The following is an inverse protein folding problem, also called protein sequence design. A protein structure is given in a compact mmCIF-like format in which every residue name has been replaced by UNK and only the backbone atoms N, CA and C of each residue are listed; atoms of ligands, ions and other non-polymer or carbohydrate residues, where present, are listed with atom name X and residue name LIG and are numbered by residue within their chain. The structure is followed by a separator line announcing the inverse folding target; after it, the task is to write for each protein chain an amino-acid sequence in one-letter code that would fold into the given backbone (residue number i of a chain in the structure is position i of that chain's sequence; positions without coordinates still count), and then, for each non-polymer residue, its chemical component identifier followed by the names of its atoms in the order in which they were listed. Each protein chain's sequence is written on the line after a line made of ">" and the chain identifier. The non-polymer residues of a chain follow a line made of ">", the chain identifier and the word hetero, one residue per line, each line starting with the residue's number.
data_IF_525093056452
#
_entry.id   IF_525093056452
#
_cell.length_a   1.000
_cell.length_b   1.000
_cell.length_c   1.000
_cell.angle_alpha   90.00
_cell.angle_beta   90.00
_cell.angle_gamma   90.00
#
_symmetry.space_group_name_H-M   'P 1'
#
loop_
_entity.id
_entity.type
_entity.pdbx_description
1 polymer ?
#
# COMPACT_ATOMS: atom_id res chain seq x y z
N UNK A 1 11.21 -8.87 -16.27
CA UNK A 1 10.15 -9.73 -15.33
C UNK A 1 10.71 -10.22 -13.91
N UNK A 2 10.44 -9.31 -13.12
CA UNK A 2 11.28 -9.59 -11.24
C UNK A 2 10.35 -10.20 -10.41
N UNK A 3 9.94 -11.67 -10.55
CA UNK A 3 9.18 -12.95 -9.48
C UNK A 3 10.14 -12.79 -8.41
N UNK A 4 9.99 -11.78 -7.87
CA UNK A 4 10.48 -12.64 -6.36
C UNK A 4 9.46 -13.21 -5.44
N UNK A 5 10.62 -14.36 -5.44
CA UNK A 5 9.99 -16.15 -4.84
C UNK A 5 10.00 -15.61 -3.35
N UNK A 6 9.68 -14.96 -2.10
CA UNK A 6 9.89 -14.84 -0.83
C UNK A 6 9.64 -16.54 -0.45
N UNK A 7 10.79 -17.28 -0.25
CA UNK A 7 10.81 -18.76 -0.05
C UNK A 7 9.94 -18.77 1.29
N UNK A 8 9.19 -18.29 2.31
CA UNK A 8 9.13 -18.07 3.86
C UNK A 8 7.56 -17.63 3.50
N UNK A 9 7.01 -16.69 2.41
CA UNK A 9 5.47 -16.02 3.04
C UNK A 9 4.51 -16.58 2.38
N UNK A 10 5.19 -17.62 1.09
CA UNK A 10 3.62 -18.38 0.13
C UNK A 10 3.35 -17.48 -1.03
N UNK A 11 3.79 -15.58 -0.90
CA UNK A 11 3.36 -14.90 -1.64
C UNK A 11 4.23 -14.96 -2.52
N UNK A 12 3.27 -14.58 -3.90
CA UNK A 12 4.32 -14.15 -4.98
C UNK A 12 4.01 -12.74 -4.98
N UNK A 13 5.40 -11.46 -5.23
CA UNK A 13 4.87 -10.41 -5.66
C UNK A 13 5.34 -9.93 -6.56
N UNK A 14 4.09 -8.82 -7.27
CA UNK A 14 4.44 -8.11 -8.78
C UNK A 14 4.62 -6.89 -8.66
N UNK A 15 5.57 -6.08 -9.33
CA UNK A 15 5.90 -4.56 -9.19
C UNK A 15 4.29 -4.60 -10.54
N UNK A 16 3.48 -3.79 -10.19
CA UNK A 16 2.42 -3.17 -10.68
C UNK A 16 2.75 -2.14 -11.52
N UNK A 17 1.94 -2.52 -13.01
CA UNK A 17 2.44 -1.11 -13.78
C UNK A 17 3.67 -1.21 -14.69
N UNK A 18 3.42 -2.02 -15.94
CA UNK A 18 5.16 -2.27 -16.43
C UNK A 18 5.68 -1.27 -17.50
N UNK A 19 5.24 0.20 -17.24
CA UNK A 19 6.02 1.05 -17.90
C UNK A 19 6.54 2.41 -16.90
N UNK A 20 6.95 1.80 -14.96
CA UNK A 20 7.57 2.33 -14.36
C UNK A 20 9.44 3.13 -14.76
N UNK A 21 9.41 4.12 -14.34
CA UNK A 21 10.74 4.34 -14.43
C UNK A 21 12.08 3.60 -13.81
N UNK A 22 13.06 3.35 -13.99
CA UNK A 22 13.97 2.91 -13.51
C UNK A 22 14.54 3.08 -11.93
N UNK A 23 13.76 4.82 -11.80
CA UNK A 23 14.03 5.10 -10.20
C UNK A 23 12.65 4.59 -9.40
N UNK A 24 11.84 3.84 -9.67
CA UNK A 24 10.80 4.29 -8.98
C UNK A 24 10.54 3.11 -8.01
N UNK A 25 11.35 1.60 -8.88
CA UNK A 25 11.40 0.40 -8.12
C UNK A 25 12.40 0.26 -8.12
N UNK A 26 13.49 -0.39 -7.33
CA UNK A 26 14.85 -0.89 -6.92
C UNK A 26 14.85 -1.74 -6.20
N UNK A 27 16.03 -2.60 -6.45
CA UNK A 27 16.49 -4.24 -5.36
C UNK A 27 17.78 -3.60 -4.77
N UNK A 28 18.01 -2.92 -3.93
CA UNK A 28 19.29 -2.70 -3.57
C UNK A 28 20.48 -3.61 -2.62
N UNK A 29 21.39 -4.05 -2.74
CA UNK A 29 22.34 -4.93 -2.03
C UNK A 29 23.06 -3.97 -1.28
N UNK A 30 22.88 -3.69 -0.21
CA UNK A 30 23.46 -2.91 0.72
C UNK A 30 23.27 -3.46 2.16
N UNK A 31 23.80 -4.71 2.65
CA UNK A 31 23.68 -5.31 4.26
C UNK A 31 23.56 -4.19 5.30
N UNK A 32 24.33 -3.06 5.51
CA UNK A 32 24.23 -1.74 6.20
C UNK A 32 23.48 -0.88 6.49
N UNK A 33 22.47 -1.00 5.33
CA UNK A 33 21.10 -0.11 5.34
C UNK A 33 20.20 -1.01 5.23
N UNK A 34 19.85 -2.57 5.01
CA UNK A 34 19.13 -3.79 4.97
C UNK A 34 18.43 -3.43 6.50
N UNK A 35 17.27 -3.60 7.12
CA UNK A 35 16.73 -4.02 8.01
C UNK A 35 17.07 -5.56 8.83
N UNK A 36 17.13 -6.62 7.40
CA UNK A 36 17.53 -7.95 7.81
C UNK A 36 18.44 -8.38 6.77
N UNK A 37 19.06 -8.94 6.46
CA UNK A 37 19.82 -9.83 5.45
C UNK A 37 20.82 -8.84 4.85
N UNK A 38 20.63 -9.31 3.42
CA UNK A 38 21.51 -8.22 2.22
C UNK A 38 21.17 -7.08 1.39
N UNK A 39 19.72 -7.16 1.65
CA UNK A 39 18.69 -6.63 0.52
C UNK A 39 17.77 -6.04 0.68
N UNK A 40 17.21 -4.82 0.45
CA UNK A 40 16.00 -3.78 0.26
C UNK A 40 15.00 -3.70 -0.53
N UNK A 41 14.19 -3.13 -0.76
CA UNK A 41 13.29 -2.30 -1.62
C UNK A 41 13.48 -1.54 -1.66
N UNK A 42 13.69 -0.10 -2.55
CA UNK A 42 13.63 1.14 -2.39
C UNK A 42 12.66 1.18 -3.51
N UNK A 43 11.38 2.19 -3.32
CA UNK A 43 10.51 2.96 -3.98
C UNK A 43 10.59 4.03 -3.81
N UNK A 44 10.99 4.88 -5.13
CA UNK A 44 10.89 6.27 -5.70
C UNK A 44 9.85 6.95 -6.36
N UNK A 45 8.66 8.09 -6.05
CA UNK A 45 8.06 8.73 -6.95
C UNK A 45 8.83 10.24 -6.76
N UNK A 46 8.83 10.69 -8.31
CA UNK A 46 8.98 11.70 -8.74
C UNK A 46 7.52 12.64 -9.21
N UNK A 47 7.46 13.63 -9.34
CA UNK A 47 6.40 14.87 -10.58
C UNK A 47 6.51 14.26 -11.67
N UNK A 48 5.35 13.87 -11.92
CA UNK A 48 4.77 12.51 -13.29
C UNK A 48 5.36 11.83 -13.27
N UNK A 49 5.26 11.23 -12.16
CA UNK A 49 5.62 9.40 -12.37
C UNK A 49 4.27 8.92 -12.39
N UNK A 50 3.09 9.24 -13.15
CA UNK A 50 1.96 8.88 -13.28
C UNK A 50 1.90 7.87 -14.68
N UNK A 51 1.14 6.68 -14.34
CA UNK A 51 0.67 5.65 -15.59
C UNK A 51 -0.52 5.05 -15.92
N UNK A 52 -1.18 4.68 -17.17
CA UNK A 52 -2.06 4.35 -17.30
C UNK A 52 -2.11 3.54 -19.10
N UNK A 53 -3.14 3.08 -18.93
CA UNK A 53 -3.45 2.61 -20.38
C UNK A 53 -4.77 3.11 -21.05
N UNK A 54 -5.27 2.89 -22.07
CA UNK A 54 -5.91 3.46 -23.03
C UNK A 54 -7.15 3.49 -22.30
N UNK A 55 -7.35 2.72 -21.22
CA UNK A 55 -8.91 2.92 -20.45
C UNK A 55 -8.93 3.42 -19.04
N UNK A 56 -7.54 3.87 -18.68
CA UNK A 56 -7.22 4.26 -17.30
C UNK A 56 -6.09 5.19 -17.16
N UNK A 57 -5.85 6.08 -16.43
CA UNK A 57 -4.86 6.81 -16.29
C UNK A 57 -4.64 7.20 -15.02
N UNK A 58 -3.38 6.94 -14.34
CA UNK A 58 -3.10 7.94 -12.87
C UNK A 58 -3.35 9.53 -13.50
N UNK A 59 -2.06 9.87 -14.62
CA UNK A 59 -1.85 11.38 -15.11
C UNK A 59 -3.45 11.82 -15.19
N UNK A 60 -4.09 11.27 -15.31
CA UNK A 60 -5.80 12.18 -15.50
C UNK A 60 -6.22 12.39 -14.22
N UNK A 61 -5.75 12.31 -12.72
CA UNK A 61 -6.01 12.26 -11.68
C UNK A 61 -5.01 12.93 -10.74
N UNK A 62 -3.49 13.42 -11.09
CA UNK A 62 -2.70 13.99 -10.81
C UNK A 62 -2.56 13.33 -9.93
N UNK A 63 -1.45 11.84 -10.11
CA UNK A 63 -1.38 10.65 -9.10
C UNK A 63 -0.07 9.71 -9.61
N UNK A 64 1.28 10.33 -8.42
CA UNK A 64 2.26 9.06 -8.51
C UNK A 64 2.00 8.12 -8.27
N UNK A 65 2.25 7.18 -8.89
CA UNK A 65 2.50 5.67 -8.32
C UNK A 65 3.47 4.42 -8.73
N UNK A 66 3.95 4.19 -7.62
CA UNK A 66 4.64 2.73 -7.62
C UNK A 66 4.10 1.50 -6.84
N UNK A 67 3.65 0.63 -6.94
CA UNK A 67 2.94 -0.37 -6.38
C UNK A 67 3.75 -1.98 -6.49
N UNK A 68 3.76 -2.69 -5.05
CA UNK A 68 4.25 -3.77 -5.24
C UNK A 68 3.05 -4.73 -4.53
N UNK A 69 2.29 -5.62 -5.61
CA UNK A 69 1.06 -6.98 -5.07
C UNK A 69 1.78 -8.10 -4.80
N UNK A 70 1.07 -8.47 -3.92
CA UNK A 70 0.82 -9.67 -3.08
C UNK A 70 -0.11 -11.13 -4.43
N UNK A 71 0.47 -11.79 -4.67
CA UNK A 71 -0.12 -12.68 -5.52
C UNK A 71 -0.14 -14.06 -4.91
N UNK A 72 -1.36 -15.24 -4.80
CA UNK A 72 -2.90 -14.96 -5.49
C UNK A 72 -3.07 -13.88 -4.34
N UNK A 73 -4.17 -13.57 -4.94
CA UNK A 73 -5.37 -12.76 -3.83
C UNK A 73 -5.93 -13.34 -2.83
N UNK A 74 -6.06 -13.26 -1.47
CA UNK A 74 -6.50 -13.73 -0.16
C UNK A 74 -7.91 -13.61 -0.03
N UNK A 75 -8.23 -15.29 0.45
CA UNK A 75 -10.01 -15.18 0.60
C UNK A 75 -10.36 -14.18 2.17
N UNK A 76 -11.36 -13.46 1.94
CA UNK A 76 -11.79 -12.57 3.52
C UNK A 76 -12.53 -13.36 4.44
N UNK A 77 -12.19 -14.41 4.29
CA UNK A 77 -13.03 -15.36 5.10
C UNK A 77 -12.16 -16.36 6.55
N UNK A 78 -10.54 -16.08 6.17
CA UNK A 78 -9.86 -16.19 7.28
C UNK A 78 -8.76 -15.46 7.87
N UNK A 79 -8.82 -15.26 8.80
CA UNK A 79 -7.63 -14.25 9.85
C UNK A 79 -6.78 -13.92 9.28
N UNK A 80 -6.42 -12.90 8.57
CA UNK A 80 -4.83 -12.59 8.14
C UNK A 80 -4.30 -11.57 8.85
N UNK A 81 -3.21 -11.74 9.00
CA UNK A 81 -1.74 -10.84 9.87
C UNK A 81 -0.86 -10.65 8.54
N UNK A 82 -0.42 -9.46 8.66
CA UNK A 82 0.72 -8.86 7.49
C UNK A 82 1.48 -8.35 8.42
N UNK A 83 2.94 -8.22 8.30
CA UNK A 83 4.23 -7.63 8.40
C UNK A 83 4.85 -6.94 7.98
N UNK A 84 5.04 -5.75 7.70
CA UNK A 84 6.57 -5.65 6.96
C UNK A 84 7.37 -4.61 7.77
N UNK A 85 8.54 -3.87 7.36
CA UNK A 85 9.49 -2.87 7.22
C UNK A 85 9.24 -1.89 6.69
N UNK A 86 9.39 -0.37 7.10
CA UNK A 86 9.35 0.83 6.13
C UNK A 86 10.47 1.60 6.76
N UNK A 87 11.33 2.17 6.12
CA UNK A 87 12.20 3.38 6.16
C UNK A 87 11.64 4.68 5.97
N UNK A 88 11.33 5.62 6.00
CA UNK A 88 11.48 6.70 5.16
C UNK A 88 12.77 7.67 5.15
N UNK A 89 13.12 7.93 3.97
CA UNK A 89 14.37 8.36 3.43
C UNK A 89 14.68 9.62 4.02
N UNK A 90 16.00 10.41 4.70
CA UNK A 90 16.37 11.48 5.59
C UNK A 90 15.09 12.70 4.67
N UNK A 91 15.68 12.68 3.58
CA UNK A 91 14.74 13.74 1.99
C UNK A 91 13.30 13.36 1.98
N UNK A 92 12.55 12.54 2.92
CA UNK A 92 11.31 12.48 2.56
C UNK A 92 10.31 13.54 2.64
N UNK A 93 9.48 13.99 1.70
CA UNK A 93 8.92 15.12 1.85
C UNK A 93 7.30 14.34 1.97
N UNK A 94 6.86 15.57 3.21
CA UNK A 94 5.36 15.31 3.68
C UNK A 94 4.35 15.57 2.43
N UNK A 95 3.25 15.35 1.47
CA UNK A 95 2.81 16.01 0.46
C UNK A 95 1.64 16.45 1.18
N UNK A 96 1.47 16.81 2.05
CA UNK A 96 0.44 17.58 2.70
C UNK A 96 0.02 18.95 1.95
N UNK A 97 -1.59 18.98 1.97
CA UNK A 97 -2.40 18.45 1.74
C UNK A 97 -2.97 17.09 1.68
N UNK A 98 -2.12 16.49 0.27
CA UNK A 98 -2.61 15.02 0.18
C UNK A 98 -2.00 14.46 1.01
N UNK A 99 -2.04 13.07 0.47
CA UNK A 99 -0.78 11.92 1.17
C UNK A 99 -0.12 11.00 0.26
N UNK A 100 0.32 10.48 1.01
CA UNK A 100 1.58 9.33 0.44
C UNK A 100 1.11 7.98 1.10
N UNK A 101 0.37 7.09 0.20
CA UNK A 101 -0.11 6.09 0.60
C UNK A 101 1.07 5.07 0.89
N UNK A 102 1.65 4.60 2.06
CA UNK A 102 3.15 3.63 1.90
C UNK A 102 2.40 2.09 2.15
N UNK A 103 1.23 1.99 2.06
CA UNK A 103 0.54 0.14 2.10
C UNK A 103 -0.87 0.51 2.41
N UNK A 104 -1.25 -0.79 1.32
CA UNK A 104 -2.75 -0.88 1.18
C UNK A 104 -3.39 -2.82 1.59
N UNK A 105 -4.52 -3.02 1.50
CA UNK A 105 -5.36 -3.81 1.62
C UNK A 105 -6.42 -3.33 0.31
N UNK A 106 -6.74 -3.80 -0.68
CA UNK A 106 -7.51 -3.29 -1.33
C UNK A 106 -8.27 -4.54 -2.22
N UNK A 107 -10.14 -4.60 -1.92
CA UNK A 107 -10.52 -4.87 -2.28
C UNK A 107 -10.37 -5.87 -3.63
N UNK A 108 -10.30 -6.92 -3.78
CA UNK A 108 -10.62 -6.86 -5.43
C UNK A 108 -12.21 -7.70 -5.80
N UNK A 109 -12.72 -7.26 -6.95
CA UNK A 109 -14.43 -8.28 -7.30
C UNK A 109 -14.97 -7.30 -8.46
N UNK A 110 -15.51 -7.69 -8.63
CA UNK A 110 -16.38 -7.74 -9.87
C UNK A 110 -15.52 -7.23 -11.37
N UNK A 111 -16.36 -6.93 -12.70
CA UNK A 111 -15.93 -7.30 -14.13
C UNK A 111 -14.99 -6.27 -14.55
N UNK A 112 -14.45 -5.08 -13.32
CA UNK A 112 -14.23 -4.16 -13.10
C UNK A 112 -12.84 -4.26 -12.40
N UNK A 113 -12.79 -5.29 -11.67
CA UNK A 113 -11.81 -5.66 -10.29
C UNK A 113 -12.58 -4.69 -9.28
N UNK A 114 -13.84 -4.55 -9.40
CA UNK A 114 -14.65 -4.28 -8.46
C UNK A 114 -15.63 -5.26 -7.97
N UNK A 115 -16.32 -4.96 -7.07
CA UNK A 115 -17.43 -5.42 -6.54
C UNK A 115 -18.79 -5.53 -7.69
N UNK A 116 -19.20 -6.37 -8.45
CA UNK A 116 -20.02 -6.25 -9.31
C UNK A 116 -20.30 -5.29 -10.81
N UNK A 117 -19.25 -5.10 -10.79
CA UNK A 117 -19.08 -4.13 -11.66
C UNK A 117 -19.22 -2.67 -11.55
N UNK A 118 -19.14 -2.10 -10.48
CA UNK A 118 -19.35 -1.21 -9.62
C UNK A 118 -18.45 -0.50 -9.87
N UNK A 119 -18.57 0.91 -9.41
CA UNK A 119 -17.12 1.73 -9.38
C UNK A 119 -16.45 1.43 -8.23
N UNK A 120 -15.30 2.01 -8.53
CA UNK A 120 -13.49 1.46 -7.33
C UNK A 120 -14.35 2.15 -6.37
N UNK A 121 -14.25 1.15 -5.49
CA UNK A 121 -14.53 1.46 -3.87
C UNK A 121 -13.05 1.81 -3.31
N UNK A 122 -12.64 2.57 -2.31
CA UNK A 122 -11.27 3.06 -1.72
C UNK A 122 -10.96 1.38 -1.58
N UNK A 123 -9.28 1.56 -0.99
CA UNK A 123 -9.01 0.08 -0.15
C UNK A 123 -9.53 0.37 1.41
N UNK A 124 -9.82 -0.97 1.37
CA UNK A 124 -10.17 -1.53 3.25
C UNK A 124 -9.57 -0.73 3.97
N UNK A 125 -7.78 -0.98 3.67
CA UNK A 125 -7.02 -0.35 4.62
C UNK A 125 -6.04 0.58 3.76
N UNK A 126 -5.52 1.74 4.57
CA UNK A 126 -4.64 2.22 3.95
C UNK A 126 -3.31 2.93 5.14
N UNK A 127 -2.13 2.94 4.64
CA UNK A 127 -0.81 3.10 5.44
C UNK A 127 -0.70 4.65 4.99
N UNK A 128 -0.73 5.62 5.61
CA UNK A 128 -0.48 6.97 4.57
C UNK A 128 -0.01 7.87 5.65
N UNK A 129 1.39 8.28 4.96
CA UNK A 129 2.13 9.45 5.54
C UNK A 129 1.56 10.85 5.00
N UNK A 130 0.88 11.80 6.04
CA UNK A 130 0.35 12.76 5.54
C UNK A 130 0.55 13.54 7.07
N UNK A 131 0.34 14.96 6.94
CA UNK A 131 0.46 16.26 7.93
C UNK A 131 1.37 15.70 8.95
N UNK A 132 2.12 15.48 8.77
CA UNK A 132 3.65 14.85 9.68
C UNK A 132 3.68 13.51 10.11
N UNK A 133 2.89 12.68 10.59
CA UNK A 133 2.45 11.49 10.61
C UNK A 133 2.05 10.80 9.67
N UNK A 134 2.37 9.56 10.30
CA UNK A 134 1.89 8.06 9.70
C UNK A 134 0.36 7.67 10.19
N UNK A 135 -0.45 7.45 9.58
CA UNK A 135 -1.63 7.36 10.11
C UNK A 135 -1.97 5.75 9.32
N UNK A 136 -2.79 4.79 10.41
CA UNK A 136 -3.50 3.80 9.68
C UNK A 136 -4.85 4.32 9.68
N UNK A 137 -5.32 4.05 8.13
CA UNK A 137 -6.69 4.84 7.46
C UNK A 137 -7.66 3.25 7.24
N UNK A 138 -8.71 2.94 7.51
CA UNK A 138 -9.64 2.34 7.22
C UNK A 138 -11.18 2.87 7.18
N UNK A 139 -11.79 1.71 5.96
CA UNK A 139 -12.97 2.69 5.34
C UNK A 139 -14.03 1.22 5.59
N UNK A 140 -14.97 1.79 6.46
CA UNK A 140 -16.03 1.19 6.88
C UNK A 140 -17.15 1.45 5.79
N UNK A 141 -17.22 0.62 5.05
CA UNK A 141 -18.00 0.42 3.93
C UNK A 141 -19.38 -0.16 4.45
N UNK A 142 -20.45 0.23 4.25
CA UNK A 142 -22.18 -0.07 4.30
C UNK A 142 -22.78 0.36 3.12
N UNK A 143 -24.15 -0.11 3.39
CA UNK A 143 -25.46 0.28 2.22
C UNK A 143 -25.19 -0.58 1.04
N UNK A 144 -26.04 -0.76 0.20
CA UNK A 144 -26.07 -1.46 -1.10
C UNK A 144 -24.76 -1.47 -1.88
N UNK A 145 -24.79 -2.09 -2.89
CA UNK A 145 -24.11 -1.74 -3.51
C UNK A 145 -23.34 -0.84 -4.46
N UNK A 146 -24.90 -0.62 -5.09
CA UNK A 146 -25.34 0.81 -5.53
C UNK A 146 -25.22 1.85 -4.91
N UNK A 147 -25.08 2.01 -3.41
CA UNK A 147 -25.54 3.17 -2.68
C UNK A 147 -24.55 3.04 -1.54
N UNK A 148 -22.98 2.82 -2.04
CA UNK A 148 -22.41 2.72 -0.79
C UNK A 148 -21.82 3.48 -0.07
N UNK A 149 -22.18 3.69 1.61
CA UNK A 149 -21.80 4.46 2.33
C UNK A 149 -20.53 4.45 2.68
N UNK A 150 -19.12 5.42 2.34
CA UNK A 150 -18.15 5.47 3.59
C UNK A 150 -17.25 5.88 4.49
N UNK A 151 -17.49 5.13 5.52
CA UNK A 151 -17.10 6.42 7.22
C UNK A 151 -15.69 5.73 6.94
N UNK A 152 -14.27 6.73 6.80
CA UNK A 152 -13.70 6.68 6.71
C UNK A 152 -12.98 6.92 8.02
N UNK A 153 -11.98 6.18 8.73
CA UNK A 153 -11.59 6.48 10.62
C UNK A 153 -9.85 6.15 10.10
N UNK A 154 -9.31 7.25 10.74
CA UNK A 154 -8.20 7.33 10.91
C UNK A 154 -7.38 7.38 12.19
N UNK A 155 -6.16 6.45 12.61
CA UNK A 155 -5.36 6.36 13.46
C UNK A 155 -4.13 6.75 13.36
N UNK A 156 -3.81 7.82 14.35
CA UNK A 156 -2.45 8.68 14.56
C UNK A 156 -1.40 7.53 15.08
N UNK A 157 -0.52 6.85 14.02
CA UNK A 157 1.07 5.97 14.42
C UNK A 157 2.18 6.12 14.97
N UNK A 158 2.23 6.98 14.12
CA UNK A 158 3.64 7.68 14.84
C UNK A 158 4.15 8.60 13.67
N UNK A 159 4.89 9.88 14.20
CA UNK A 159 5.38 10.93 13.36
C UNK A 159 6.58 10.68 12.56
N UNK A 160 6.46 11.42 11.35
CA UNK A 160 7.16 10.65 10.27
C UNK A 160 8.74 11.46 10.30
N UNK A 161 8.96 12.07 11.23
CA UNK A 161 10.13 12.86 11.41
C UNK A 161 10.98 11.24 12.33
N UNK A 162 10.50 10.99 13.01
CA UNK A 162 10.72 9.73 13.84
C UNK A 162 10.91 8.56 12.84
N UNK A 163 10.71 8.39 11.75
CA UNK A 163 11.01 6.99 10.73
C UNK A 163 12.07 7.48 9.76
N UNK A 164 12.34 8.97 9.50
CA UNK A 164 13.34 9.12 8.40
C UNK A 164 14.39 8.62 8.94
N UNK A 165 14.91 7.45 8.29
CA UNK A 165 16.43 7.05 8.53
C UNK A 165 16.40 5.82 9.43
N UNK A 166 15.08 5.36 9.57
CA UNK A 166 14.91 4.60 10.83
C UNK A 166 14.43 3.57 10.36
N UNK A 167 14.01 2.02 10.56
CA UNK A 167 13.48 1.02 10.24
C UNK A 167 12.04 1.09 11.44
N UNK A 168 11.34 1.14 10.71
CA UNK A 168 10.27 0.66 11.28
C UNK A 168 9.36 -0.55 10.96
N UNK A 169 8.88 -0.96 11.83
CA UNK A 169 8.10 -2.27 11.72
C UNK A 169 6.57 -2.06 11.96
N UNK A 170 5.90 -2.42 11.08
CA UNK A 170 4.42 -2.17 11.25
C UNK A 170 3.47 -3.95 10.91
N UNK A 171 3.09 -4.29 11.89
CA UNK A 171 1.71 -5.62 11.81
C UNK A 171 0.38 -5.13 11.80
N UNK A 172 0.03 -5.85 11.24
CA UNK A 172 -1.61 -5.54 11.79
C UNK A 172 -2.38 -6.73 11.24
N UNK A 173 -3.35 -7.26 12.06
CA UNK A 173 -4.20 -8.43 12.21
C UNK A 173 -5.85 -8.25 11.33
N UNK A 174 -6.20 -8.82 10.51
CA UNK A 174 -7.68 -8.74 10.13
C UNK A 174 -8.31 -9.95 10.71
N UNK A 175 -9.57 -9.63 11.60
CA UNK A 175 -10.45 -10.50 11.70
C UNK A 175 -12.17 -10.04 11.05
N UNK A 176 -12.05 -10.36 9.54
CA UNK A 176 -13.39 -9.98 8.87
C UNK A 176 -14.27 -11.13 9.86
N UNK A 177 -14.38 -12.09 10.23
CA UNK A 177 -15.54 -12.76 11.34
C UNK A 177 -15.83 -11.79 12.42
N UNK A 178 -15.29 -11.15 12.96
CA UNK A 178 -15.44 -10.42 13.67
C UNK A 178 -15.65 -9.05 14.10
N UNK A 179 -15.13 -8.51 12.65
CA UNK A 179 -15.25 -7.18 11.91
C UNK A 179 -13.98 -6.18 13.10
N UNK A 180 -13.17 -7.09 13.13
CA UNK A 180 -11.75 -6.61 14.11
C UNK A 180 -10.55 -6.41 13.49
N UNK A 181 -9.77 -5.76 14.07
CA UNK A 181 -8.44 -5.15 13.71
C UNK A 181 -7.95 -4.71 14.58
N UNK A 182 -6.00 -5.56 14.65
CA UNK A 182 -5.94 -5.34 15.51
C UNK A 182 -3.41 -4.72 14.52
N UNK A 183 -3.45 -3.55 15.67
CA UNK A 183 -2.24 -3.01 14.65
C UNK A 183 -1.09 -2.39 15.83
N UNK A 184 0.15 -3.17 15.26
CA UNK A 184 1.35 -2.50 15.92
C UNK A 184 2.59 -1.95 15.19
#
# INVERSE_FOLDING_TARGET
>A
KFGLKTKKSGFKFHLNFMDHNDHNFQYIKDKTKARAGKYFQRFELRDGDCFGDDSWSDCDTDRERVEFSTRPRQPIKKNQCYGYSLMLSKDFIDTHPTSTTLGQVHQHGGPTGTAGGLASFPPLIQIDARSGSLFFNWHELSGSATNVKDESRYHKLKPLKDMKGVWTDISFCLDFKNKRMDAW
#
